data_IF_366980505559
#
_entry.id   IF_366980505559
#
_cell.length_a   1.000
_cell.length_b   1.000
_cell.length_c   1.000
_cell.angle_alpha   90.00
_cell.angle_beta   90.00
_cell.angle_gamma   90.00
#
_symmetry.space_group_name_H-M   'P 1'
#
loop_
_entity.id
_entity.type
_entity.pdbx_description
1 polymer ?
#
# COMPACT_ATOMS: atom_id res chain seq x y z
N UNK A 1 -28.23 77.13 -30.24
CA UNK A 1 -29.49 76.09 -29.30
C UNK A 1 -29.67 74.63 -30.43
N UNK A 2 -29.83 73.74 -30.13
CA UNK A 2 -29.71 72.54 -30.66
C UNK A 2 -31.26 72.12 -30.25
N UNK A 3 -32.23 71.58 -31.44
CA UNK A 3 -33.89 71.88 -30.75
C UNK A 3 -33.56 70.64 -30.36
N UNK A 4 -34.85 70.12 -29.16
CA UNK A 4 -34.61 69.11 -28.49
C UNK A 4 -35.15 68.09 -29.34
N UNK A 5 -35.88 68.23 -30.36
CA UNK A 5 -36.71 67.39 -30.85
C UNK A 5 -35.30 66.64 -32.09
N UNK A 6 -34.43 67.58 -32.14
CA UNK A 6 -33.19 67.02 -33.13
C UNK A 6 -32.30 65.90 -32.28
N UNK A 7 -32.09 66.60 -30.56
CA UNK A 7 -31.23 65.76 -29.88
C UNK A 7 -32.49 64.39 -29.76
N UNK A 8 -32.98 64.64 -29.56
CA UNK A 8 -33.86 63.14 -29.14
C UNK A 8 -34.03 61.75 -30.39
N UNK A 9 -33.91 62.90 -31.83
CA UNK A 9 -33.72 62.16 -32.56
C UNK A 9 -32.35 61.20 -33.16
N UNK A 10 -31.65 61.97 -32.45
CA UNK A 10 -30.43 61.42 -32.30
C UNK A 10 -29.43 60.44 -31.64
N UNK A 11 -30.60 60.66 -30.40
CA UNK A 11 -30.56 59.91 -29.36
C UNK A 11 -31.29 58.24 -29.20
N UNK A 12 -32.37 58.52 -30.60
CA UNK A 12 -32.94 57.62 -30.70
C UNK A 12 -32.43 56.66 -31.99
N UNK A 13 -31.61 57.23 -33.00
CA UNK A 13 -30.70 56.90 -33.41
C UNK A 13 -29.56 55.78 -33.66
N UNK A 14 -28.99 56.56 -32.25
CA UNK A 14 -27.58 55.90 -31.11
C UNK A 14 -28.41 54.29 -30.45
N UNK A 15 -29.65 54.57 -29.94
CA UNK A 15 -30.14 53.31 -29.52
C UNK A 15 -30.14 52.04 -30.41
N UNK A 16 -30.91 52.48 -31.51
CA UNK A 16 -31.35 51.31 -32.63
C UNK A 16 -30.07 51.12 -33.31
N UNK A 17 -28.72 51.50 -33.38
CA UNK A 17 -27.74 51.28 -34.07
C UNK A 17 -26.82 50.25 -32.64
N UNK A 18 -27.23 50.63 -31.45
CA UNK A 18 -26.24 50.03 -30.33
C UNK A 18 -27.69 48.34 -29.88
N UNK A 19 -28.63 48.67 -30.10
CA UNK A 19 -29.56 47.36 -29.66
C UNK A 19 -29.51 46.41 -31.08
N UNK A 20 -29.05 47.63 -32.47
CA UNK A 20 -28.90 46.26 -33.48
C UNK A 20 -27.80 45.42 -33.92
N UNK A 21 -26.52 46.40 -33.31
CA UNK A 21 -25.45 45.83 -33.06
C UNK A 21 -24.89 44.15 -32.01
N UNK A 22 -26.17 44.60 -31.08
CA UNK A 22 -26.11 43.97 -29.88
C UNK A 22 -26.68 42.56 -30.35
N UNK A 23 -27.79 42.98 -31.06
CA UNK A 23 -28.51 41.01 -31.69
C UNK A 23 -28.13 40.98 -33.09
N UNK A 24 -27.29 41.59 -34.02
CA UNK A 24 -26.20 40.73 -35.01
C UNK A 24 -25.19 40.00 -34.53
N UNK A 25 -25.02 40.41 -33.05
CA UNK A 25 -23.61 39.38 -32.54
C UNK A 25 -24.37 38.57 -31.76
N UNK A 26 -25.49 38.26 -31.21
CA UNK A 26 -26.53 37.57 -30.50
C UNK A 26 -27.17 36.32 -31.33
N UNK A 27 -27.55 36.40 -32.54
CA UNK A 27 -28.60 35.18 -33.38
C UNK A 27 -27.98 35.44 -34.55
N UNK A 28 -26.79 34.83 -34.76
CA UNK A 28 -26.19 33.83 -35.76
C UNK A 28 -26.40 32.39 -34.81
N UNK A 29 -27.32 31.93 -35.04
CA UNK A 29 -27.80 30.43 -33.99
C UNK A 29 -26.74 30.11 -35.51
N UNK A 30 -25.31 29.71 -35.48
CA UNK A 30 -24.93 28.68 -35.99
C UNK A 30 -25.57 27.33 -35.99
N UNK A 31 -26.17 26.70 -37.00
CA UNK A 31 -26.41 25.25 -36.91
C UNK A 31 -25.13 24.90 -37.12
N UNK A 32 -25.36 23.58 -36.63
CA UNK A 32 -23.61 22.70 -36.12
C UNK A 32 -22.80 22.67 -37.62
N UNK A 33 -22.96 22.47 -38.94
CA UNK A 33 -22.72 22.69 -40.16
C UNK A 33 -21.50 24.02 -40.40
N UNK A 34 -22.46 25.30 -39.52
CA UNK A 34 -21.51 26.30 -39.86
C UNK A 34 -20.24 26.69 -38.16
N UNK A 35 -20.35 25.34 -37.58
CA UNK A 35 -18.99 25.50 -36.62
C UNK A 35 -18.18 24.27 -36.79
N UNK A 36 -18.25 23.58 -38.14
CA UNK A 36 -16.96 22.76 -39.10
C UNK A 36 -17.68 21.37 -38.28
N UNK A 37 -18.38 20.99 -37.34
CA UNK A 37 -19.31 20.34 -37.57
C UNK A 37 -19.51 18.80 -38.53
N UNK A 38 -18.97 18.48 -38.90
CA UNK A 38 -19.74 17.15 -39.31
C UNK A 38 -20.89 16.73 -39.71
N UNK A 39 -22.08 16.97 -40.56
CA UNK A 39 -23.75 16.50 -40.21
C UNK A 39 -23.06 15.01 -39.34
N UNK A 40 -24.34 15.01 -38.59
CA UNK A 40 -24.37 13.48 -37.70
C UNK A 40 -24.68 12.44 -38.91
N UNK A 41 -23.66 11.61 -39.23
CA UNK A 41 -23.90 10.10 -40.27
C UNK A 41 -23.80 8.79 -39.36
N UNK A 42 -25.44 8.56 -39.05
CA UNK A 42 -25.69 6.79 -37.92
C UNK A 42 -24.54 6.14 -38.28
N UNK A 43 -24.11 6.15 -39.43
CA UNK A 43 -24.05 4.72 -40.08
C UNK A 43 -22.17 4.99 -39.62
N UNK A 44 -21.75 6.08 -39.99
CA UNK A 44 -20.10 6.31 -39.53
C UNK A 44 -19.66 6.59 -38.20
N UNK A 45 -20.95 6.73 -37.29
CA UNK A 45 -20.68 6.81 -35.82
C UNK A 45 -20.89 5.63 -35.37
N UNK A 46 -22.06 4.69 -35.92
CA UNK A 46 -21.88 3.09 -35.60
C UNK A 46 -20.87 2.10 -35.57
N UNK A 47 -19.67 2.76 -36.90
CA UNK A 47 -18.25 2.27 -37.34
C UNK A 47 -17.13 2.50 -36.52
N UNK A 48 -17.36 3.88 -36.13
CA UNK A 48 -16.34 4.36 -35.15
C UNK A 48 -16.75 3.93 -33.53
N UNK A 49 -17.85 3.67 -32.69
CA UNK A 49 -18.53 3.13 -31.94
C UNK A 49 -17.73 1.64 -31.47
N UNK A 50 -17.70 0.63 -32.75
CA UNK A 50 -17.20 -0.25 -33.07
C UNK A 50 -16.11 -0.38 -32.74
N UNK A 51 -15.25 0.22 -33.48
CA UNK A 51 -13.96 0.40 -34.16
C UNK A 51 -13.30 0.69 -32.62
N UNK A 52 -13.63 2.12 -31.54
CA UNK A 52 -13.22 1.87 -30.04
C UNK A 52 -13.65 0.97 -29.22
N UNK A 53 -14.93 -0.03 -29.53
CA UNK A 53 -14.80 -1.12 -28.59
C UNK A 53 -14.17 -2.17 -28.78
N UNK A 54 -13.48 -2.36 -30.38
CA UNK A 54 -12.85 -3.77 -30.81
C UNK A 54 -11.23 -3.12 -29.97
N UNK A 55 -11.29 -2.01 -30.03
CA UNK A 55 -10.04 -1.16 -29.61
C UNK A 55 -9.37 -1.33 -28.11
N UNK A 56 -10.74 -1.03 -27.20
CA UNK A 56 -10.96 -1.21 -26.25
C UNK A 56 -10.31 -2.89 -25.70
N UNK A 57 -11.00 -3.63 -26.09
CA UNK A 57 -10.92 -4.89 -26.01
C UNK A 57 -9.81 -5.43 -26.32
N UNK A 58 -8.91 -5.28 -27.56
CA UNK A 58 -7.72 -5.17 -27.73
C UNK A 58 -6.52 -4.84 -26.61
N UNK A 59 -6.61 -3.84 -26.20
CA UNK A 59 -5.30 -2.91 -25.16
C UNK A 59 -6.48 -3.73 -23.78
N UNK A 60 -7.65 -3.84 -23.49
CA UNK A 60 -7.54 -5.08 -22.39
C UNK A 60 -6.84 -6.32 -22.07
N UNK A 61 -7.03 -6.94 -23.07
CA UNK A 61 -6.48 -8.36 -23.56
C UNK A 61 -4.91 -8.23 -23.24
N UNK A 62 -3.97 -7.61 -24.07
CA UNK A 62 -2.93 -7.34 -24.29
C UNK A 62 -2.28 -6.63 -23.03
N UNK A 63 -3.27 -5.92 -21.81
CA UNK A 63 -2.81 -5.60 -20.27
C UNK A 63 -3.11 -6.55 -19.80
N UNK A 64 -3.88 -7.82 -19.98
CA UNK A 64 -3.58 -9.05 -19.38
C UNK A 64 -2.07 -9.53 -19.48
N UNK A 65 -2.20 -9.87 -20.83
CA UNK A 65 -0.92 -10.94 -21.22
C UNK A 65 0.31 -10.19 -20.80
N UNK A 66 0.48 -8.90 -20.79
CA UNK A 66 1.65 -8.20 -19.83
C UNK A 66 1.76 -8.91 -18.71
N UNK A 67 0.35 -8.40 -17.91
CA UNK A 67 0.48 -8.85 -16.55
C UNK A 67 0.30 -9.93 -15.84
N UNK A 68 0.22 -11.05 -16.65
CA UNK A 68 0.65 -12.38 -16.62
C UNK A 68 2.26 -13.16 -17.02
N UNK A 69 2.50 -12.02 -18.30
CA UNK A 69 4.25 -12.32 -18.47
C UNK A 69 4.46 -11.70 -17.28
N UNK A 70 4.43 -10.58 -16.66
CA UNK A 70 5.31 -10.09 -15.66
C UNK A 70 5.17 -10.66 -14.53
N UNK A 71 4.24 -11.15 -14.21
CA UNK A 71 4.06 -12.25 -13.06
C UNK A 71 4.56 -13.44 -13.05
N UNK A 72 4.31 -14.52 -13.93
CA UNK A 72 4.67 -15.92 -14.02
C UNK A 72 5.71 -16.17 -15.01
N UNK A 73 6.23 -14.50 -15.48
CA UNK A 73 8.15 -14.82 -16.35
C UNK A 73 9.32 -13.95 -15.81
N UNK A 74 8.77 -12.84 -15.68
CA UNK A 74 9.83 -11.88 -14.91
C UNK A 74 10.05 -11.88 -13.42
N UNK A 75 8.87 -11.52 -12.61
CA UNK A 75 9.32 -11.83 -11.13
C UNK A 75 9.89 -12.79 -10.65
N UNK A 76 9.48 -14.27 -11.29
CA UNK A 76 10.31 -15.65 -10.45
C UNK A 76 12.02 -15.61 -11.49
N UNK A 77 11.79 -14.30 -12.33
CA UNK A 77 13.44 -14.53 -12.97
C UNK A 77 13.97 -13.61 -12.57
N UNK A 78 13.89 -12.39 -12.04
CA UNK A 78 13.94 -11.55 -11.23
C UNK A 78 14.19 -11.71 -9.77
N UNK A 79 15.32 -10.61 -9.25
CA UNK A 79 15.78 -10.99 -7.84
C UNK A 79 15.23 -9.80 -7.06
N UNK A 80 14.93 -10.00 -5.93
CA UNK A 80 13.69 -8.66 -5.04
C UNK A 80 14.94 -7.47 -5.33
N UNK A 81 16.55 -7.54 -5.20
CA UNK A 81 17.04 -6.65 -5.90
C UNK A 81 17.03 -5.63 -6.37
N UNK A 82 16.40 -6.25 -7.61
CA UNK A 82 16.70 -5.33 -9.18
C UNK A 82 14.88 -5.55 -9.83
N UNK A 83 14.63 -4.80 -9.19
CA UNK A 83 13.18 -4.86 -9.08
C UNK A 83 12.58 -3.23 -10.38
N UNK A 84 13.80 -2.68 -10.83
CA UNK A 84 13.38 -1.97 -11.32
C UNK A 84 13.13 -2.18 -13.18
N UNK A 85 13.18 -3.61 -13.22
CA UNK A 85 12.56 -3.79 -14.60
C UNK A 85 10.91 -4.07 -14.57
N UNK A 86 11.12 -4.62 -13.70
CA UNK A 86 8.98 -4.68 -13.18
C UNK A 86 8.31 -3.62 -13.50
N UNK A 87 8.93 -2.22 -13.11
CA UNK A 87 8.39 -1.19 -13.05
C UNK A 87 8.46 -0.18 -14.77
N UNK A 88 9.60 -0.70 -15.27
CA UNK A 88 9.75 -0.02 -16.59
C UNK A 88 9.39 -0.79 -17.84
N UNK A 89 9.46 -2.27 -17.53
CA UNK A 89 9.18 -2.97 -19.15
C UNK A 89 7.56 -2.82 -19.13
N UNK A 90 6.60 -2.35 -17.98
CA UNK A 90 5.15 -2.64 -18.29
C UNK A 90 4.84 -1.46 -18.86
N UNK A 91 6.01 0.17 -18.26
CA UNK A 91 5.27 1.22 -19.15
C UNK A 91 6.01 1.37 -20.27
N UNK A 92 7.72 0.30 -20.70
CA UNK A 92 7.62 0.38 -22.13
C UNK A 92 6.72 -0.24 -23.18
N UNK A 93 6.52 -1.16 -22.22
CA UNK A 93 4.87 -1.99 -23.51
C UNK A 93 3.96 -0.97 -23.98
N UNK A 94 3.53 -0.08 -23.55
CA UNK A 94 3.04 1.05 -23.80
C UNK A 94 3.03 1.69 -25.39
N UNK A 95 4.24 1.85 -26.01
CA UNK A 95 4.83 1.88 -26.95
C UNK A 95 4.98 0.59 -28.01
N UNK A 96 4.34 -0.25 -27.66
CA UNK A 96 4.06 -1.54 -28.75
C UNK A 96 2.50 -1.30 -29.42
N UNK A 97 1.75 -0.52 -28.19
CA UNK A 97 0.33 -0.55 -28.51
C UNK A 97 -0.17 -0.06 -29.89
N UNK A 98 0.60 1.26 -30.31
CA UNK A 98 0.36 1.28 -32.26
C UNK A 98 0.54 0.51 -33.01
N UNK A 99 1.79 -0.44 -32.76
CA UNK A 99 2.11 -1.34 -33.38
C UNK A 99 1.25 -2.73 -33.58
N UNK A 100 1.01 -3.44 -32.86
CA UNK A 100 -0.67 -4.33 -32.13
C UNK A 100 -1.81 -3.89 -32.84
N UNK A 101 -1.68 -2.69 -32.80
CA UNK A 101 -3.38 -2.24 -33.42
C UNK A 101 -3.33 -2.39 -34.94
N UNK A 102 -2.26 -2.10 -35.72
CA UNK A 102 -1.94 -2.35 -36.75
C UNK A 102 -1.73 -3.13 -37.64
N UNK A 103 -1.59 -4.60 -36.52
CA UNK A 103 -1.45 -5.67 -36.69
C UNK A 103 -2.40 -6.23 -36.77
N UNK A 104 -3.34 -6.22 -35.77
CA UNK A 104 -4.47 -7.43 -35.44
C UNK A 104 -5.57 -6.41 -35.87
N UNK A 105 -5.47 -5.25 -35.78
CA UNK A 105 -7.14 -4.70 -36.42
C UNK A 105 -7.55 -4.64 -37.90
N UNK A 106 -8.72 -5.29 -38.49
CA UNK A 106 -9.12 -5.19 -39.63
C UNK A 106 -9.20 -3.71 -40.15
N UNK A 107 -8.62 -3.65 -41.68
CA UNK A 107 -8.58 -2.41 -41.96
C UNK A 107 -9.35 -1.58 -41.54
N UNK A 108 -10.76 -2.13 -42.38
CA UNK A 108 -12.46 -0.81 -41.69
C UNK A 108 -11.66 0.06 -40.49
N UNK A 109 -11.21 -0.16 -39.50
CA UNK A 109 -10.79 0.35 -38.74
C UNK A 109 -9.89 1.17 -38.93
N UNK A 110 -9.00 1.51 -39.23
CA UNK A 110 -8.00 1.97 -39.89
C UNK A 110 -8.00 3.29 -39.73
N UNK A 111 -9.04 3.79 -40.58
CA UNK A 111 -9.36 5.20 -40.53
C UNK A 111 -9.72 5.79 -39.38
N UNK A 112 -10.19 5.60 -38.01
CA UNK A 112 -10.83 5.74 -36.82
C UNK A 112 -9.66 5.92 -35.58
N UNK A 113 -8.27 5.21 -36.30
CA UNK A 113 -7.06 5.40 -35.29
C UNK A 113 -6.54 6.73 -35.26
N UNK A 114 -6.92 7.88 -34.77
CA UNK A 114 -6.66 9.13 -34.50
C UNK A 114 -5.63 9.26 -32.80
N UNK A 115 -5.02 10.42 -33.09
CA UNK A 115 -3.99 11.01 -31.52
C UNK A 115 -5.06 10.84 -30.82
N UNK A 116 -6.53 11.23 -30.43
CA UNK A 116 -7.60 11.18 -29.28
C UNK A 116 -7.40 9.27 -28.96
N UNK A 117 -7.77 8.24 -29.99
CA UNK A 117 -7.96 7.50 -29.96
C UNK A 117 -6.64 6.78 -28.84
N UNK A 118 -5.38 6.87 -29.51
CA UNK A 118 -3.90 6.28 -29.18
C UNK A 118 -3.77 6.74 -27.24
N UNK A 119 -4.54 8.25 -27.30
CA UNK A 119 -4.03 8.82 -25.91
C UNK A 119 -4.99 7.76 -25.25
N UNK A 120 -6.46 7.53 -25.69
CA UNK A 120 -7.25 6.85 -24.81
C UNK A 120 -6.89 5.53 -24.13
N UNK A 121 -6.75 4.69 -25.54
CA UNK A 121 -5.84 3.31 -25.42
C UNK A 121 -4.61 2.87 -24.31
N UNK A 122 -3.65 4.55 -24.45
CA UNK A 122 -2.52 4.42 -23.31
C UNK A 122 -3.27 4.54 -21.82
N UNK A 123 -4.11 5.24 -21.50
CA UNK A 123 -4.87 5.49 -20.14
C UNK A 123 -5.56 4.11 -20.19
N UNK A 124 -6.20 3.11 -20.43
CA UNK A 124 -6.92 2.41 -20.64
C UNK A 124 -5.95 1.56 -19.92
N UNK A 125 -5.07 1.39 -20.75
CA UNK A 125 -3.70 0.33 -20.86
C UNK A 125 -3.05 0.65 -19.30
N UNK A 126 -2.54 1.53 -18.80
CA UNK A 126 -2.23 1.92 -17.76
C UNK A 126 -2.94 1.40 -16.42
N UNK A 127 -4.06 1.96 -16.55
CA UNK A 127 -5.01 1.86 -15.55
C UNK A 127 -5.56 0.29 -15.45
N UNK A 128 -5.69 -0.75 -16.47
CA UNK A 128 -6.35 -1.66 -16.67
C UNK A 128 -4.91 -3.04 -16.01
N UNK A 129 -3.78 -2.18 -16.71
CA UNK A 129 -2.67 -2.85 -15.87
C UNK A 129 -2.09 -2.63 -14.66
N UNK A 130 -2.08 -1.75 -14.03
CA UNK A 130 -2.12 -1.37 -12.17
C UNK A 130 -3.42 -1.92 -11.63
N UNK A 131 -4.29 -2.23 -12.33
CA UNK A 131 -5.32 -2.61 -11.18
C UNK A 131 -5.40 -4.40 -11.37
N UNK A 132 -4.52 -5.11 -12.59
CA UNK A 132 -4.72 -6.09 -12.59
C UNK A 132 -3.41 -7.12 -11.94
N UNK A 133 -2.03 -6.10 -11.71
CA UNK A 133 -0.72 -5.86 -11.16
C UNK A 133 -1.17 -5.79 -9.60
N UNK A 134 -2.01 -5.27 -8.78
CA UNK A 134 -2.30 -5.23 -8.04
C UNK A 134 -3.33 -6.25 -7.15
N UNK A 135 -4.08 -7.06 -8.37
CA UNK A 135 -4.96 -8.48 -7.68
C UNK A 135 -3.74 -9.38 -8.13
N UNK A 136 -2.94 -9.05 -8.80
CA UNK A 136 -1.77 -10.45 -9.19
C UNK A 136 -0.87 -10.78 -8.03
N UNK A 137 -0.64 -9.74 -7.82
CA UNK A 137 0.89 -9.52 -6.59
C UNK A 137 0.62 -9.97 -4.96
N UNK A 138 -0.85 -9.93 -4.83
CA UNK A 138 -1.53 -9.87 -3.27
C UNK A 138 -2.51 -11.25 -3.80
N UNK A 139 -2.50 -11.36 -2.44
CA UNK A 139 -2.85 -13.05 -2.26
C UNK A 139 -4.24 -12.99 -2.69
N UNK A 140 -5.00 -13.95 -3.00
CA UNK A 140 -4.39 -15.54 -3.03
C UNK A 140 -3.66 -15.44 -4.53
N UNK A 141 -3.06 -14.60 -5.53
CA UNK A 141 -2.64 -15.07 -6.51
C UNK A 141 -1.11 -14.71 -6.68
N UNK A 142 -0.39 -13.78 -5.49
CA UNK A 142 0.83 -13.87 -5.05
C UNK A 142 0.82 -13.35 -3.62
N UNK A 143 2.33 -13.77 -3.31
CA UNK A 143 2.51 -13.58 -1.83
C UNK A 143 4.32 -13.23 -1.92
N UNK A 144 4.18 -11.95 -2.12
CA UNK A 144 5.40 -10.98 -2.21
C UNK A 144 6.43 -10.36 -0.97
N UNK A 145 5.68 -10.32 0.29
CA UNK A 145 5.90 -9.90 1.29
C UNK A 145 5.87 -10.71 2.53
N UNK A 146 7.20 -10.94 3.12
CA UNK A 146 6.77 -11.63 4.03
C UNK A 146 6.57 -10.96 5.94
N UNK A 147 5.73 -11.83 6.62
CA UNK A 147 4.74 -11.49 7.58
C UNK A 147 5.82 -10.02 8.30
N UNK A 148 4.69 -9.32 9.14
CA UNK A 148 5.01 -7.89 9.78
C UNK A 148 4.89 -7.58 11.02
N UNK A 149 6.12 -7.61 11.90
CA UNK A 149 4.80 -6.91 13.26
C UNK A 149 3.91 -6.58 13.00
N UNK A 150 2.80 -7.15 13.88
CA UNK A 150 1.16 -6.91 14.10
C UNK A 150 1.28 -5.25 14.18
N UNK A 151 1.34 -4.78 15.18
CA UNK A 151 2.09 -3.38 16.12
C UNK A 151 2.77 -3.48 16.73
N UNK A 152 3.10 -3.46 17.96
CA UNK A 152 4.19 -3.21 18.93
C UNK A 152 4.57 -4.66 19.75
N UNK A 153 5.32 -4.57 20.76
CA UNK A 153 6.31 -5.72 20.96
C UNK A 153 6.83 -5.48 22.68
N UNK A 154 6.71 -6.24 23.31
CA UNK A 154 6.77 -5.84 24.72
C UNK A 154 7.91 -6.88 25.30
N UNK A 155 8.43 -6.48 26.43
CA UNK A 155 9.02 -7.23 27.82
C UNK A 155 8.11 -7.21 28.73
N UNK A 156 7.91 -8.78 29.55
CA UNK A 156 7.06 -8.70 30.29
C UNK A 156 8.13 -9.63 31.24
N UNK A 157 8.04 -8.83 33.09
CA UNK A 157 8.27 -9.73 33.81
C UNK A 157 7.86 -10.84 34.59
N UNK A 158 7.29 -12.22 34.84
CA UNK A 158 6.92 -12.45 35.70
C UNK A 158 6.81 -12.66 37.01
N UNK A 159 6.52 -11.91 37.77
CA UNK A 159 6.58 -11.92 39.24
C UNK A 159 5.26 -12.39 39.86
N UNK A 160 5.32 -13.45 40.93
CA UNK A 160 4.27 -14.48 42.25
C UNK A 160 3.21 -14.78 40.94
N UNK A 161 2.93 -15.11 39.58
CA UNK A 161 2.00 -15.71 39.13
C UNK A 161 1.45 -14.30 38.41
N UNK A 162 1.81 -13.12 38.16
CA UNK A 162 1.38 -11.87 37.80
C UNK A 162 2.12 -11.22 36.65
N UNK A 163 2.20 -11.01 35.73
CA UNK A 163 2.89 -10.40 34.37
C UNK A 163 2.89 -8.98 34.51
N UNK A 164 4.05 -8.00 34.68
CA UNK A 164 4.33 -6.83 34.29
C UNK A 164 5.13 -6.23 32.84
N UNK A 165 4.96 -5.25 32.58
CA UNK A 165 5.15 -4.78 31.35
C UNK A 165 6.24 -3.86 31.68
N UNK A 166 7.55 -3.49 30.86
CA UNK A 166 8.40 -2.52 30.67
C UNK A 166 7.79 -1.25 31.26
N UNK A 167 8.94 -0.23 32.24
CA UNK A 167 8.32 0.74 32.27
C UNK A 167 8.31 2.03 31.26
N UNK A 168 9.18 1.91 30.21
CA UNK A 168 8.97 2.41 28.55
C UNK A 168 8.96 1.32 27.64
N UNK A 169 7.40 1.58 26.61
CA UNK A 169 7.96 0.85 25.68
C UNK A 169 7.81 1.70 24.38
N UNK A 170 8.53 1.72 23.74
CA UNK A 170 9.35 2.29 22.45
C UNK A 170 9.32 1.46 21.46
N UNK A 171 8.93 2.01 20.04
CA UNK A 171 8.81 1.16 18.77
C UNK A 171 9.99 0.08 18.96
N UNK A 172 11.11 0.37 18.97
CA UNK A 172 12.79 -0.40 19.31
C UNK A 172 13.59 -0.73 20.35
N UNK A 173 12.95 0.28 22.11
CA UNK A 173 13.46 0.17 22.77
C UNK A 173 12.57 -0.55 24.11
N UNK A 174 13.14 -1.40 25.28
CA UNK A 174 11.78 -1.56 26.00
C UNK A 174 12.84 -1.26 27.32
N UNK A 175 12.64 -0.42 28.10
CA UNK A 175 13.55 -0.52 29.54
C UNK A 175 12.66 -0.82 30.84
N UNK A 176 13.31 -1.16 31.95
CA UNK A 176 12.86 -1.54 33.18
C UNK A 176 14.23 -0.90 34.43
N UNK A 177 13.77 0.16 34.94
CA UNK A 177 14.48 0.41 35.79
C UNK A 177 14.16 0.23 37.38
N UNK A 178 15.31 -0.24 37.80
CA UNK A 178 15.59 -1.19 39.13
C UNK A 178 15.10 -0.13 40.54
N UNK A 179 14.69 -0.19 41.57
CA UNK A 179 14.91 0.33 42.60
C UNK A 179 15.88 0.20 43.11
N UNK A 180 16.63 0.75 44.39
CA UNK A 180 17.92 0.45 45.02
C UNK A 180 17.54 -1.30 45.93
N UNK A 181 18.44 -1.84 45.41
CA UNK A 181 18.67 -3.57 46.46
C UNK A 181 17.60 -4.02 45.57
N UNK A 182 16.72 -3.61 44.41
CA UNK A 182 15.85 -4.54 43.41
C UNK A 182 17.04 -5.51 42.64
N UNK A 183 16.42 -6.33 42.09
CA UNK A 183 16.59 -7.51 41.47
C UNK A 183 15.22 -7.77 39.97
N UNK A 184 15.80 -8.50 39.38
CA UNK A 184 14.70 -9.05 38.88
C UNK A 184 14.83 -10.63 39.08
N UNK A 185 14.15 -10.75 40.09
CA UNK A 185 12.91 -12.40 40.43
C UNK A 185 12.34 -13.40 39.93
N UNK A 186 12.04 -12.83 38.85
CA UNK A 186 11.21 -14.06 37.70
C UNK A 186 11.40 -13.93 36.48
N UNK A 187 10.19 -14.46 35.67
CA UNK A 187 11.06 -15.14 34.12
C UNK A 187 10.76 -13.76 33.55
N UNK A 188 11.52 -13.44 32.69
CA UNK A 188 11.30 -12.01 31.43
C UNK A 188 10.53 -12.81 30.02
N UNK A 189 9.70 -12.31 29.83
CA UNK A 189 9.04 -12.87 28.37
C UNK A 189 9.59 -11.96 27.33
N UNK A 190 9.46 -12.06 26.12
CA UNK A 190 9.26 -11.30 25.15
C UNK A 190 8.08 -11.62 24.37
N UNK A 191 6.68 -10.56 24.15
CA UNK A 191 5.90 -10.94 23.61
C UNK A 191 5.69 -10.11 22.15
N UNK A 192 5.15 -10.62 21.46
CA UNK A 192 4.65 -9.31 19.67
C UNK A 192 3.87 -10.71 18.79
N UNK A 193 2.93 -10.30 18.27
CA UNK A 193 2.67 -10.52 17.09
C UNK A 193 2.74 -10.39 15.81
N UNK A 194 2.95 -11.80 15.10
CA UNK A 194 3.25 -11.10 13.37
C UNK A 194 1.71 -11.37 12.83
N UNK A 195 1.51 -10.09 11.81
CA UNK A 195 0.30 -10.12 10.73
C UNK A 195 1.11 -10.71 9.54
N UNK A 196 0.40 -11.54 9.09
CA UNK A 196 0.58 -11.91 7.51
C UNK A 196 -0.69 -11.94 6.57
N UNK A 197 -0.44 -11.85 5.30
CA UNK A 197 -1.61 -11.00 3.99
C UNK A 197 -2.21 -12.82 3.93
N UNK A 198 -1.71 -13.82 4.02
CA UNK A 198 -2.22 -15.36 3.04
C UNK A 198 -2.34 -16.04 4.45
N UNK A 199 -1.66 -16.45 5.57
CA UNK A 199 -2.04 -17.43 6.46
C UNK A 199 -0.71 -17.34 7.08
N UNK A 200 -0.89 -17.85 9.08
CA UNK A 200 -0.10 -18.02 9.84
C UNK A 200 0.80 -18.91 10.44
N UNK A 201 0.76 -19.76 9.52
CA UNK A 201 1.36 -21.37 8.84
C UNK A 201 2.45 -21.46 8.39
N UNK A 202 3.05 -20.30 7.22
CA UNK A 202 4.42 -20.62 6.40
C UNK A 202 5.52 -20.05 6.78
N UNK A 203 5.64 -19.29 7.78
CA UNK A 203 7.11 -18.34 8.29
C UNK A 203 7.55 -19.07 8.99
N UNK A 204 8.67 -19.14 8.96
CA UNK A 204 9.83 -19.96 9.93
C UNK A 204 10.51 -18.38 10.74
N UNK A 205 10.25 -18.97 12.22
CA UNK A 205 10.78 -17.43 12.60
C UNK A 205 11.99 -17.55 13.79
N UNK A 206 13.50 -17.23 13.57
CA UNK A 206 14.00 -17.59 14.51
C UNK A 206 14.54 -16.23 15.15
N UNK A 207 14.60 -16.36 16.53
CA UNK A 207 14.78 -15.24 17.29
C UNK A 207 16.02 -15.72 17.94
N UNK A 208 16.91 -14.52 18.11
CA UNK A 208 18.31 -14.39 18.75
C UNK A 208 18.06 -13.36 20.21
N UNK A 209 18.59 -13.92 21.10
CA UNK A 209 18.79 -13.17 22.00
C UNK A 209 20.19 -13.11 22.67
N UNK A 210 20.99 -12.00 22.47
CA UNK A 210 22.68 -11.57 22.82
C UNK A 210 22.59 -10.49 24.10
N UNK A 211 23.22 -11.52 24.87
CA UNK A 211 24.13 -10.40 25.95
C UNK A 211 25.07 -10.53 26.10
N UNK A 212 25.75 -9.50 26.40
CA UNK A 212 27.21 -9.35 26.14
C UNK A 212 27.98 -10.17 25.38
N UNK A 213 28.55 -11.09 25.70
CA UNK A 213 29.50 -11.96 24.55
C UNK A 213 28.74 -13.17 24.17
N UNK A 214 27.07 -13.51 24.83
CA UNK A 214 26.34 -14.74 24.94
C UNK A 214 25.48 -14.58 23.46
N UNK A 215 25.54 -15.50 22.89
CA UNK A 215 24.10 -15.27 21.75
C UNK A 215 23.52 -17.07 22.05
N UNK A 216 22.32 -16.77 22.22
CA UNK A 216 20.99 -17.66 22.33
C UNK A 216 20.37 -17.79 21.44
N UNK A 217 19.99 -19.10 20.65
CA UNK A 217 18.47 -18.76 20.23
C UNK A 217 17.52 -19.46 20.81
N UNK A 218 16.77 -19.01 20.36
CA UNK A 218 15.04 -18.96 21.98
C UNK A 218 14.02 -19.31 20.54
N UNK A 219 13.22 -20.33 20.68
CA UNK A 219 12.30 -20.88 20.19
C UNK A 219 10.83 -19.94 21.42
N UNK A 220 9.84 -19.96 20.32
CA UNK A 220 8.57 -19.37 20.85
C UNK A 220 8.07 -20.66 21.74
N UNK A 221 7.38 -20.38 22.82
CA UNK A 221 6.44 -20.69 23.58
C UNK A 221 4.83 -20.90 23.13
N UNK A 222 4.58 -21.64 22.19
CA UNK A 222 3.28 -22.12 21.87
C UNK A 222 2.26 -21.81 23.19
N UNK A 223 2.77 -22.68 24.35
CA UNK A 223 1.63 -22.85 25.47
C UNK A 223 1.24 -21.63 26.50
N UNK A 224 2.45 -20.54 26.07
CA UNK A 224 2.26 -19.40 26.76
C UNK A 224 0.59 -18.90 26.48
N UNK A 225 0.87 -18.52 25.96
CA UNK A 225 -1.10 -17.40 25.11
C UNK A 225 -1.68 -18.16 26.10
N UNK A 226 -1.96 -19.89 25.45
CA UNK A 226 -3.39 -20.65 26.34
C UNK A 226 -3.16 -20.72 27.44
N UNK A 227 -2.03 -20.43 28.37
CA UNK A 227 -2.06 -20.63 30.19
C UNK A 227 -2.37 -19.53 30.27
N UNK A 228 -1.47 -18.26 30.00
CA UNK A 228 -1.52 -17.01 30.53
C UNK A 228 -1.86 -16.05 29.57
N UNK A 229 -2.45 -15.89 28.53
CA UNK A 229 -2.95 -15.02 27.41
C UNK A 229 -3.75 -13.96 28.27
N UNK A 230 -4.72 -14.68 29.23
CA UNK A 230 -5.55 -13.86 30.35
C UNK A 230 -5.14 -12.75 31.39
N UNK A 231 -3.71 -12.91 32.33
CA UNK A 231 -3.07 -13.00 32.70
C UNK A 231 -2.28 -11.63 32.40
N UNK A 232 -1.84 -11.91 31.41
CA UNK A 232 -1.61 -10.50 30.65
C UNK A 232 -2.30 -9.33 30.54
N UNK A 233 -3.64 -9.66 30.27
CA UNK A 233 -4.31 -8.64 30.53
C UNK A 233 -4.86 -7.58 29.35
N UNK A 234 -5.85 -7.84 28.94
CA UNK A 234 -7.03 -7.01 28.24
C UNK A 234 -6.26 -6.25 26.93
N UNK A 235 -5.49 -7.08 25.86
CA UNK A 235 -4.42 -6.76 25.18
C UNK A 235 -5.08 -6.74 23.58
N UNK A 236 -6.29 -7.63 24.01
CA UNK A 236 -7.06 -7.75 22.26
C UNK A 236 -8.13 -6.72 22.24
N UNK A 237 -7.98 -5.44 23.01
CA UNK A 237 -9.13 -4.27 23.18
C UNK A 237 -8.57 -2.95 23.80
N UNK A 238 -8.11 -2.32 23.42
CA UNK A 238 -7.36 -1.53 24.60
C UNK A 238 -8.31 -0.62 25.62
N UNK A 239 -8.01 -1.37 26.56
CA UNK A 239 -7.46 0.33 27.76
C UNK A 239 -6.70 -0.18 28.78
N UNK A 240 -5.13 0.35 28.80
CA UNK A 240 -4.95 0.71 30.36
C UNK A 240 -4.15 1.44 29.56
N UNK A 241 -3.21 2.91 30.15
CA UNK A 241 -2.78 3.78 29.63
C UNK A 241 -1.09 3.59 28.78
N UNK A 242 -1.01 2.75 29.46
CA UNK A 242 0.87 2.28 28.77
C UNK A 242 1.02 1.20 28.58
N UNK A 243 -0.10 0.10 28.40
CA UNK A 243 0.22 -1.14 27.91
C UNK A 243 0.43 -1.20 26.38
N UNK A 244 1.03 -1.82 25.85
CA UNK A 244 1.62 -2.15 24.83
C UNK A 244 0.11 -2.92 23.64
N UNK A 245 -0.06 -2.73 22.01
CA UNK A 245 -1.21 -3.63 22.11
C UNK A 245 -0.60 -4.13 20.78
N UNK A 246 -0.44 -5.84 20.93
CA UNK A 246 0.18 -6.85 20.71
C UNK A 246 -0.47 -7.44 19.29
N UNK A 247 -1.76 -7.65 19.13
CA UNK A 247 -2.57 -8.17 18.76
C UNK A 247 -3.64 -7.64 18.25
N UNK A 248 -3.64 -6.29 17.41
CA UNK A 248 -4.21 -5.50 17.09
C UNK A 248 -6.00 -6.16 16.20
N UNK A 249 -5.51 -7.46 15.61
CA UNK A 249 -6.22 -8.48 14.87
C UNK A 249 -6.63 -9.82 15.50
N UNK A 250 -6.21 -9.74 16.44
CA UNK A 250 -6.90 -11.07 17.26
C UNK A 250 -6.33 -12.12 17.09
N UNK A 251 -7.56 -12.66 16.33
CA UNK A 251 -7.74 -14.35 15.38
C UNK A 251 -7.21 -14.76 14.33
N UNK A 252 -6.22 -13.32 13.20
CA UNK A 252 -5.69 -13.09 12.30
C UNK A 252 -4.33 -13.53 12.85
N UNK A 253 -3.83 -12.40 13.76
CA UNK A 253 -2.17 -12.43 13.94
C UNK A 253 -1.48 -13.56 14.59
N UNK A 254 -0.34 -13.95 13.99
CA UNK A 254 0.25 -15.12 15.01
C UNK A 254 0.85 -14.54 16.53
N UNK A 255 0.61 -15.33 17.34
CA UNK A 255 1.35 -14.79 18.78
C UNK A 255 2.41 -15.45 18.50
N UNK A 256 3.26 -14.45 19.70
CA UNK A 256 4.80 -15.46 19.92
C UNK A 256 5.11 -14.69 21.30
N UNK A 257 5.78 -15.96 22.23
CA UNK A 257 6.31 -15.50 23.29
C UNK A 257 7.63 -16.06 23.80
N UNK A 258 8.57 -15.20 23.89
CA UNK A 258 10.24 -15.96 23.92
C UNK A 258 10.08 -15.89 25.39
N UNK A 259 10.69 -16.99 26.06
CA UNK A 259 11.42 -16.45 27.23
C UNK A 259 12.70 -16.60 27.53
N UNK A 260 13.23 -15.51 27.67
CA UNK A 260 14.28 -14.42 27.88
C UNK A 260 15.46 -15.34 29.34
N UNK A 261 14.61 -15.98 29.57
CA UNK A 261 15.76 -16.53 31.09
C UNK A 261 14.97 -15.97 32.50
N UNK A 262 15.00 -16.92 33.00
CA UNK A 262 14.96 -16.26 35.14
C UNK A 262 15.91 -15.17 35.41
N UNK A 263 15.59 -14.21 35.98
CA UNK A 263 16.34 -13.13 37.02
C UNK A 263 17.39 -12.47 35.78
N UNK A 264 16.87 -11.83 34.75
CA UNK A 264 17.54 -11.12 34.25
C UNK A 264 18.82 -10.10 34.49
N UNK A 265 19.88 -10.16 34.06
CA UNK A 265 21.19 -9.76 34.74
C UNK A 265 20.76 -8.15 34.35
N UNK A 266 21.52 -6.56 35.10
CA UNK A 266 21.88 -5.47 34.66
C UNK A 266 22.21 -5.31 33.61
N UNK A 267 21.79 -4.34 32.42
CA UNK A 267 22.31 -4.17 31.12
C UNK A 267 21.20 -4.13 30.03
N UNK A 268 22.06 -4.02 28.60
CA UNK A 268 21.47 -3.95 27.50
C UNK A 268 21.73 -5.75 26.74
N UNK A 269 20.11 -5.72 26.52
CA UNK A 269 19.63 -7.70 26.07
C UNK A 269 19.24 -7.36 24.43
N UNK A 270 19.82 -7.61 23.50
CA UNK A 270 19.64 -7.55 22.07
C UNK A 270 18.30 -8.44 21.12
N UNK A 271 17.91 -8.54 21.09
CA UNK A 271 16.89 -9.38 20.54
C UNK A 271 16.89 -9.07 18.93
N UNK A 272 17.27 -10.20 18.45
CA UNK A 272 17.26 -9.98 16.69
C UNK A 272 15.94 -11.06 16.47
N UNK A 273 14.57 -10.57 15.49
CA UNK A 273 14.02 -11.57 15.27
C UNK A 273 13.77 -11.60 13.29
N UNK A 274 14.23 -12.76 13.02
CA UNK A 274 14.84 -13.45 11.46
C UNK A 274 13.34 -14.03 11.26
N UNK A 275 12.79 -13.68 10.07
CA UNK A 275 11.77 -14.33 9.69
C UNK A 275 12.10 -14.27 7.87
N UNK A 276 11.56 -15.79 8.23
CA UNK A 276 12.05 -16.56 7.01
C UNK A 276 10.43 -17.62 5.66
N UNK A 277 10.08 -16.73 4.96
CA UNK A 277 8.72 -17.26 4.14
C UNK A 277 9.33 -17.66 2.92
N UNK A 278 8.23 -18.79 2.44
CA UNK A 278 8.21 -19.14 0.90
C UNK A 278 7.39 -18.60 0.50
N UNK A 279 7.21 -17.23 0.05
CA UNK A 279 6.28 -16.64 -0.74
C UNK A 279 6.06 -17.21 -2.26
N UNK A 280 4.91 -16.14 -3.35
CA UNK A 280 5.05 -16.84 -4.29
C UNK A 280 5.05 -15.68 -4.97
N UNK A 281 6.32 -15.31 -5.64
CA UNK A 281 7.22 -16.14 -6.48
C UNK A 281 8.78 -16.07 -6.06
N UNK A 282 8.89 -15.12 -4.75
CA UNK A 282 10.28 -14.93 -3.88
C UNK A 282 10.18 -15.62 -2.68
N UNK A 283 11.33 -16.03 -2.49
CA UNK A 283 11.58 -16.18 -0.82
C UNK A 283 11.74 -14.88 -0.26
N UNK A 284 11.00 -14.49 1.05
CA UNK A 284 10.79 -13.14 1.91
C UNK A 284 11.57 -13.16 3.01
N UNK A 285 12.54 -12.70 3.40
CA UNK A 285 13.17 -12.40 4.75
C UNK A 285 12.57 -10.98 5.38
N UNK A 286 12.60 -11.34 6.45
CA UNK A 286 12.30 -9.77 7.42
C UNK A 286 13.34 -9.70 8.45
N UNK A 287 14.46 -8.79 9.02
CA UNK A 287 14.79 -8.84 10.16
C UNK A 287 14.34 -7.67 11.08
N UNK A 288 14.15 -7.55 12.62
CA UNK A 288 13.63 -7.26 13.51
C UNK A 288 14.86 -7.26 13.88
N UNK A 289 15.54 -5.56 15.05
CA UNK A 289 16.46 -5.61 15.67
C UNK A 289 15.76 -4.83 17.05
N UNK A 290 15.88 -5.36 18.16
CA UNK A 290 14.94 -4.75 19.50
C UNK A 290 16.13 -4.93 20.72
N UNK A 291 15.66 -3.64 21.28
CA UNK A 291 17.00 -3.93 22.79
C UNK A 291 16.28 -3.31 23.77
N UNK A 292 16.19 -4.72 24.39
CA UNK A 292 15.77 -4.41 26.02
C UNK A 292 16.44 -4.23 27.16
N UNK A 293 16.76 -3.04 27.66
CA UNK A 293 17.76 -2.37 28.75
C UNK A 293 17.26 -2.53 30.51
N UNK A 294 17.67 -3.69 30.82
CA UNK A 294 17.70 -3.31 32.63
C UNK A 294 18.64 -2.29 32.88
N UNK A 295 17.88 -1.12 33.72
CA UNK A 295 18.52 -0.09 34.42
C UNK A 295 18.95 0.17 35.70
N UNK A 296 20.03 0.04 35.95
CA UNK A 296 20.44 -0.14 37.64
C UNK A 296 19.72 1.28 38.34
N UNK A 297 19.41 1.19 39.82
CA UNK A 297 18.48 2.40 40.46
C UNK A 297 19.11 3.68 39.85
N UNK A 298 18.85 4.70 40.13
CA UNK A 298 19.00 5.99 39.95
C UNK A 298 19.43 6.44 40.36
N UNK A 299 20.79 6.88 41.26
CA UNK A 299 21.83 7.12 41.76
C UNK A 299 21.24 8.49 41.95
N UNK A 300 20.61 8.83 43.12
CA UNK A 300 20.33 10.08 43.37
C UNK A 300 21.38 11.15 43.33
N UNK A 301 21.75 11.86 43.29
CA UNK A 301 22.47 12.94 42.97
C UNK A 301 22.37 13.82 43.81
N UNK A 302 23.13 13.53 44.90
CA UNK A 302 22.98 14.56 45.89
C UNK A 302 24.12 16.06 45.59
#
# INVERSE_FOLDING_TARGET
MVDLKTAIAAAQADRMKRDGAKNAEKKKRRSGADLGIEPFDPAKHHGKERADTASMWLVIAYAVIVTMMMRYILMPSTTLDKTDVLYILPLTMLILIPQLHRMVMPERFKEHYTKGTWFRAFFLYTFTFLSLSFLVVNPPFGDIVAPQLADEWAVVIEHNGNYTFADEVNGGENEWTLEEGEYIVGGAWVLFGLADNVDDTGANVTVIHQFQNTETIIESNASFWEEHGTDVGTWRTANNKSAPILLPHADLDMPFALFLGDGLAVGTHTIVVEIHEQGDPWENERTYTWTFSVNPPVASTE
#
